data_IF_351830249878
#
_entry.id   IF_351830249878
#
_cell.length_a   1.000
_cell.length_b   1.000
_cell.length_c   1.000
_cell.angle_alpha   90.00
_cell.angle_beta   90.00
_cell.angle_gamma   90.00
#
_symmetry.space_group_name_H-M   'P 1'
#
loop_
_entity.id
_entity.type
_entity.pdbx_description
1 polymer ?
#
# COMPACT_ATOMS: atom_id res chain seq x y z
N UNK A 1 -3.29 -18.65 -7.12
CA UNK A 1 -4.85 -17.69 -6.58
C UNK A 1 -4.00 -16.67 -5.65
N UNK A 2 -3.57 -16.76 -4.80
CA UNK A 2 -2.96 -15.92 -3.53
C UNK A 2 -2.18 -14.64 -4.70
N UNK A 3 -1.29 -15.15 -5.34
CA UNK A 3 -0.68 -13.95 -5.40
C UNK A 3 -1.20 -12.82 -6.49
N UNK A 4 -2.46 -12.90 -6.86
CA UNK A 4 -2.79 -11.80 -7.69
C UNK A 4 -3.63 -10.86 -6.53
N UNK A 5 -3.97 -11.51 -5.84
CA UNK A 5 -4.47 -10.09 -4.66
C UNK A 5 -3.32 -9.46 -3.88
N UNK A 6 -1.96 -10.20 -3.76
CA UNK A 6 -1.26 -9.03 -3.14
C UNK A 6 -0.61 -7.97 -3.42
N UNK A 7 -0.53 -7.35 -4.61
CA UNK A 7 -0.81 -6.30 -5.77
C UNK A 7 -1.67 -5.33 -4.85
N UNK A 8 -2.82 -5.53 -5.06
CA UNK A 8 -3.74 -4.87 -4.24
C UNK A 8 -3.55 -4.67 -3.00
N UNK A 9 -3.30 -5.47 -2.04
CA UNK A 9 -2.76 -4.71 -0.89
C UNK A 9 -2.02 -3.63 -0.52
N UNK A 10 -1.02 -3.59 -1.37
CA UNK A 10 0.36 -2.40 -1.53
C UNK A 10 -0.43 -1.12 -1.35
N UNK A 11 -1.86 -0.85 -2.00
CA UNK A 11 -2.36 0.43 -2.28
C UNK A 11 -2.91 0.76 -0.42
N UNK A 12 -3.47 -0.45 -0.12
CA UNK A 12 -4.41 -0.03 1.37
C UNK A 12 -2.72 0.21 2.41
N UNK A 13 -1.55 -0.45 1.93
CA UNK A 13 -0.56 0.01 3.20
C UNK A 13 0.12 1.01 2.76
N UNK A 14 0.08 2.28 1.70
CA UNK A 14 0.52 3.45 1.58
C UNK A 14 -1.28 4.17 1.82
N UNK A 15 -2.47 3.68 1.90
CA UNK A 15 -4.25 4.26 2.09
C UNK A 15 -3.78 4.59 3.84
N UNK A 16 -3.59 3.78 4.30
CA UNK A 16 -3.58 3.44 5.64
C UNK A 16 -2.56 4.29 6.62
N UNK A 17 -1.53 4.47 5.46
CA UNK A 17 -0.47 5.29 6.30
C UNK A 17 -0.71 6.69 6.17
N UNK A 18 -1.16 7.55 5.18
CA UNK A 18 -1.34 8.88 4.69
C UNK A 18 -2.91 9.22 5.25
N UNK A 19 -3.49 8.34 5.26
CA UNK A 19 -5.33 8.41 5.70
C UNK A 19 -5.10 8.17 7.06
N UNK A 20 -4.34 7.70 7.98
CA UNK A 20 -4.62 7.26 9.55
C UNK A 20 -5.99 6.07 9.87
N UNK A 21 -6.70 5.57 8.39
CA UNK A 21 -8.09 4.59 8.50
C UNK A 21 -6.82 3.31 8.79
N UNK A 22 -7.86 2.98 9.84
CA UNK A 22 -7.28 0.49 9.60
C UNK A 22 -8.65 0.40 8.46
N UNK A 23 -8.71 0.19 6.93
CA UNK A 23 -9.74 0.14 6.18
C UNK A 23 -9.81 -1.62 6.52
N UNK A 24 -9.70 -2.60 7.10
CA UNK A 24 -9.30 -3.43 7.45
C UNK A 24 -9.80 -3.56 8.94
N UNK A 25 -10.17 -3.09 9.97
CA UNK A 25 -10.24 -2.94 11.14
C UNK A 25 -12.00 -4.14 11.37
N UNK A 26 -12.87 -4.17 10.79
CA UNK A 26 -13.56 -4.61 11.01
C UNK A 26 -13.40 -5.96 10.22
N UNK A 27 -12.44 -6.40 9.85
CA UNK A 27 -12.54 -7.13 9.05
C UNK A 27 -11.08 -8.36 9.29
N UNK A 28 -11.04 -8.88 10.63
CA UNK A 28 -10.23 -9.29 11.12
C UNK A 28 -9.22 -10.88 10.11
N UNK A 29 -10.05 -11.38 9.57
CA UNK A 29 -9.58 -12.43 8.78
C UNK A 29 -8.84 -11.65 7.22
N UNK A 30 -9.31 -11.04 6.88
CA UNK A 30 -8.54 -10.13 5.59
C UNK A 30 -7.69 -9.48 6.10
N UNK A 31 -7.54 -8.87 7.62
CA UNK A 31 -6.11 -8.14 8.17
C UNK A 31 -4.89 -9.03 8.34
N UNK A 32 -5.37 -10.68 8.85
CA UNK A 32 -4.57 -11.87 8.85
C UNK A 32 -4.12 -12.24 7.51
N UNK A 33 -4.99 -12.40 6.46
CA UNK A 33 -4.30 -13.07 5.20
C UNK A 33 -3.95 -11.98 4.43
N UNK A 34 -3.57 -10.44 4.61
CA UNK A 34 -3.11 -9.59 4.21
C UNK A 34 -1.41 -9.76 4.69
N UNK A 35 -1.32 -10.07 6.19
CA UNK A 35 -0.29 -9.97 7.06
C UNK A 35 0.96 -11.28 6.45
N UNK A 36 -0.19 -12.17 6.09
CA UNK A 36 0.79 -13.45 5.64
C UNK A 36 1.37 -13.16 4.26
N UNK A 37 0.43 -12.89 3.28
CA UNK A 37 0.54 -12.33 2.05
C UNK A 37 2.43 -11.51 1.74
N UNK A 38 2.20 -10.25 2.91
CA UNK A 38 3.37 -9.20 2.52
C UNK A 38 5.02 -10.22 3.32
N UNK A 39 4.54 -11.32 3.49
CA UNK A 39 5.75 -12.53 3.97
C UNK A 39 6.39 -13.36 2.74
N UNK A 40 5.22 -13.54 2.11
CA UNK A 40 5.67 -14.69 0.79
C UNK A 40 6.71 -13.53 -0.33
N UNK A 41 7.78 -14.14 0.06
CA UNK A 41 9.02 -13.96 -0.61
C UNK A 41 8.39 -13.56 -2.61
N UNK A 42 7.61 -14.59 -3.39
CA UNK A 42 7.58 -14.59 -4.64
C UNK A 42 6.21 -13.06 -4.72
N UNK A 43 5.74 -12.59 -3.37
CA UNK A 43 4.79 -11.16 -3.35
C UNK A 43 5.78 -10.05 -3.29
N UNK A 44 6.71 -10.01 -2.65
CA UNK A 44 8.01 -9.26 -2.34
C UNK A 44 8.70 -8.66 -3.73
N UNK A 45 8.90 -9.82 -4.42
CA UNK A 45 10.00 -9.63 -5.22
C UNK A 45 9.17 -9.22 -6.95
N UNK A 46 7.88 -9.42 -6.74
CA UNK A 46 6.80 -8.95 -7.37
C UNK A 46 6.80 -7.45 -7.97
N UNK A 47 7.81 -6.55 -7.21
CA UNK A 47 7.37 -5.29 -7.32
C UNK A 47 9.06 -5.04 -7.12
N UNK A 48 9.03 -3.57 -7.45
CA UNK A 48 10.43 -3.06 -7.07
C UNK A 48 10.27 -2.07 -6.18
N UNK A 49 11.52 -2.13 -5.30
CA UNK A 49 11.83 -1.80 -4.19
C UNK A 49 11.30 -0.19 -3.63
N UNK A 50 11.47 0.21 -4.53
CA UNK A 50 10.90 1.67 -4.32
C UNK A 50 9.11 2.22 -4.92
N UNK A 51 8.26 0.78 -5.00
CA UNK A 51 6.79 1.06 -5.08
C UNK A 51 6.05 1.58 -4.26
N UNK A 52 6.63 1.82 -3.16
CA UNK A 52 5.66 2.78 -2.31
C UNK A 52 6.05 4.16 -2.57
N UNK A 53 7.03 4.27 -3.22
CA UNK A 53 7.37 6.12 -3.53
C UNK A 53 6.51 6.33 -5.27
N UNK A 54 6.71 5.53 -5.58
CA UNK A 54 6.16 5.13 -7.31
C UNK A 54 4.03 5.65 -7.11
N UNK A 55 3.87 4.86 -6.13
CA UNK A 55 2.72 4.92 -5.61
C UNK A 55 1.99 6.02 -5.22
N UNK A 56 2.91 6.90 -4.00
CA UNK A 56 2.96 8.09 -3.32
C UNK A 56 2.69 8.75 -4.71
N UNK A 57 3.86 8.97 -5.83
CA UNK A 57 3.81 9.85 -6.74
C UNK A 57 2.50 10.00 -7.50
N UNK A 58 2.02 8.42 -7.83
CA UNK A 58 0.82 8.38 -8.46
C UNK A 58 -0.40 9.17 -7.64
N UNK A 59 -0.20 8.83 -6.67
CA UNK A 59 -1.39 9.34 -5.81
C UNK A 59 -1.46 11.40 -5.37
N UNK A 60 -0.11 11.56 -5.69
CA UNK A 60 0.56 13.06 -6.07
C UNK A 60 0.15 13.68 -7.15
N UNK A 61 0.26 13.06 -8.36
CA UNK A 61 -0.45 13.29 -9.56
C UNK A 61 -1.94 13.51 -9.79
N UNK A 62 -2.34 12.86 -8.82
CA UNK A 62 -4.24 12.92 -8.83
C UNK A 62 -4.52 14.09 -8.27
N UNK A 63 -3.81 14.77 -7.13
CA UNK A 63 -4.66 16.31 -6.64
C UNK A 63 -5.68 15.80 -5.91
N UNK A 64 -5.37 14.97 -5.23
CA UNK A 64 -7.27 14.87 -4.19
C UNK A 64 -6.80 14.74 -3.03
N UNK A 65 -7.54 14.65 -2.15
CA UNK A 65 -7.48 15.15 -0.14
C UNK A 65 -6.36 13.99 -0.07
N UNK A 66 -6.54 13.17 -0.57
CA UNK A 66 -5.39 12.04 -0.17
C UNK A 66 -4.03 12.66 -0.46
N UNK A 67 -3.66 13.02 -1.55
CA UNK A 67 -2.80 13.78 -2.31
C UNK A 67 -1.90 14.81 -1.06
N UNK A 68 -3.05 15.50 -0.23
CA UNK A 68 -2.46 16.38 1.04
C UNK A 68 -1.82 15.96 1.59
N UNK A 69 -1.93 14.44 1.73
CA UNK A 69 -1.55 13.68 3.27
C UNK A 69 -0.40 12.97 3.11
N UNK A 70 0.58 12.87 1.86
CA UNK A 70 1.21 12.40 1.24
C UNK A 70 2.41 13.04 2.30
N UNK A 71 3.32 12.22 2.67
CA UNK A 71 4.26 12.67 3.61
C UNK A 71 5.38 13.09 2.60
N UNK A 72 6.98 14.36 3.03
CA UNK A 72 7.86 14.40 2.54
C UNK A 72 8.59 13.20 2.33
N UNK A 73 8.82 12.12 2.90
CA UNK A 73 9.76 10.97 2.96
C UNK A 73 9.25 9.83 2.35
N UNK A 74 8.27 9.61 1.58
CA UNK A 74 7.55 8.77 0.17
C UNK A 74 7.37 9.52 -1.09
N UNK A 75 8.10 11.23 -1.51
CA UNK A 75 8.72 11.33 -2.38
C UNK A 75 9.70 11.09 -2.68
N UNK A 76 9.96 11.03 -3.68
CA UNK A 76 11.01 10.15 -4.47
C UNK A 76 12.05 11.61 -4.76
N UNK A 77 13.18 12.06 -4.48
CA UNK A 77 13.87 13.03 -4.67
C UNK A 77 13.81 13.72 -5.78
#
# INVERSE_FOLDING_TARGET
LNAVFAPVFRYFDLFDQISGIDFFASVPKVKQWRNHLSRCESVQQAVAENYTQMLAEFVLKRQSELSKKVPNELQLP
#
